data_IF_120706011509
#
_entry.id   IF_120706011509
#
_cell.length_a   1.000
_cell.length_b   1.000
_cell.length_c   1.000
_cell.angle_alpha   90.00
_cell.angle_beta   90.00
_cell.angle_gamma   90.00
#
_symmetry.space_group_name_H-M   'P 1'
#
loop_
_entity.id
_entity.type
_entity.pdbx_description
1 polymer ?
#
# COMPACT_ATOMS: atom_id res chain seq x y z
N UNK A 1 10.51 -36.77 37.51
CA UNK A 1 9.36 -36.47 37.84
C UNK A 1 8.82 -35.24 37.80
N UNK A 2 9.91 -34.05 37.61
CA UNK A 2 9.57 -32.58 37.95
C UNK A 2 8.76 -32.01 36.75
N UNK A 3 10.02 -32.13 35.52
CA UNK A 3 9.40 -31.53 34.50
C UNK A 3 8.22 -31.88 33.83
N UNK A 4 7.49 -33.05 33.41
CA UNK A 4 6.22 -33.69 33.21
C UNK A 4 4.99 -32.30 33.84
N UNK A 5 5.27 -32.13 34.88
CA UNK A 5 3.79 -31.58 35.58
C UNK A 5 4.41 -29.86 35.45
N UNK A 6 4.99 -28.80 34.86
CA UNK A 6 5.55 -28.08 34.73
C UNK A 6 4.81 -27.66 32.97
N UNK A 7 4.99 -28.74 32.00
CA UNK A 7 4.51 -29.12 30.63
C UNK A 7 2.94 -29.11 30.76
N UNK A 8 2.60 -29.89 31.61
CA UNK A 8 0.74 -30.08 32.12
C UNK A 8 0.59 -28.47 32.10
N UNK A 9 1.55 -28.02 33.19
CA UNK A 9 0.18 -26.37 33.63
C UNK A 9 0.65 -25.31 32.36
N UNK A 10 1.73 -25.43 31.91
CA UNK A 10 1.73 -24.35 31.05
C UNK A 10 0.70 -25.11 29.80
N UNK A 11 0.40 -26.57 28.80
CA UNK A 11 -0.74 -26.20 28.34
C UNK A 11 -1.85 -26.02 28.70
N UNK A 12 -2.56 -26.22 30.04
CA UNK A 12 -3.39 -26.03 30.30
C UNK A 12 -3.89 -24.60 30.77
N UNK A 13 -2.26 -23.69 30.57
CA UNK A 13 -2.76 -22.02 31.11
C UNK A 13 -2.93 -21.53 28.94
N UNK A 14 -2.29 -21.89 28.33
CA UNK A 14 -2.69 -21.35 27.20
C UNK A 14 -3.91 -21.95 26.33
N UNK A 15 -4.07 -23.15 26.85
CA UNK A 15 -5.59 -23.59 26.19
C UNK A 15 -6.93 -22.71 27.45
N UNK A 16 -6.78 -22.67 28.50
CA UNK A 16 -7.67 -21.77 29.06
C UNK A 16 -7.48 -20.05 28.69
N UNK A 17 -6.45 -19.27 28.13
CA UNK A 17 -6.10 -18.24 27.55
C UNK A 17 -7.07 -18.40 25.92
N UNK A 18 -6.80 -19.02 25.21
CA UNK A 18 -7.34 -19.61 24.07
C UNK A 18 -9.07 -19.48 24.29
N UNK A 19 -9.56 -20.52 25.44
CA UNK A 19 -10.52 -20.09 25.49
C UNK A 19 -11.70 -19.06 25.76
N UNK A 20 -10.63 -18.08 26.91
CA UNK A 20 -11.48 -16.81 27.28
C UNK A 20 -11.46 -16.15 26.12
N UNK A 21 -9.92 -16.24 25.35
CA UNK A 21 -9.99 -15.05 23.77
C UNK A 21 -11.28 -15.17 23.20
N UNK A 22 -12.06 -16.85 22.52
CA UNK A 22 -12.87 -16.95 22.13
C UNK A 22 -14.04 -16.41 22.30
N UNK A 23 -14.37 -16.99 24.05
CA UNK A 23 -15.64 -16.77 24.95
C UNK A 23 -15.75 -14.98 25.09
N UNK A 24 -14.82 -14.22 25.45
CA UNK A 24 -14.65 -12.41 25.20
C UNK A 24 -15.06 -12.04 23.52
N UNK A 25 -14.90 -12.74 22.74
CA UNK A 25 -15.23 -11.97 21.31
C UNK A 25 -16.60 -12.65 20.70
N UNK A 26 -17.45 -13.25 21.98
CA UNK A 26 -18.76 -13.94 21.46
C UNK A 26 -20.06 -12.57 22.52
N UNK A 27 -20.02 -11.61 22.61
CA UNK A 27 -20.73 -11.00 23.80
C UNK A 27 -20.27 -9.38 23.30
N UNK A 28 -20.02 -9.21 22.24
CA UNK A 28 -19.81 -7.83 21.42
C UNK A 28 -20.90 -7.18 19.91
N UNK A 29 -21.37 -8.87 19.34
CA UNK A 29 -22.02 -8.90 18.30
C UNK A 29 -23.51 -8.89 17.96
N UNK A 30 -24.18 -8.86 19.27
CA UNK A 30 -25.35 -9.62 19.38
C UNK A 30 -26.83 -8.71 19.53
N UNK A 31 -25.88 -7.66 19.95
CA UNK A 31 -26.98 -6.32 20.82
C UNK A 31 -27.80 -5.58 19.17
N UNK A 32 -26.77 -5.57 18.05
CA UNK A 32 -27.24 -4.20 17.10
C UNK A 32 -27.96 -5.12 15.91
N UNK A 33 -27.89 -5.82 15.79
CA UNK A 33 -28.48 -6.64 14.39
C UNK A 33 -29.99 -6.05 14.21
N UNK A 34 -30.56 -5.72 14.70
CA UNK A 34 -32.33 -5.58 14.78
C UNK A 34 -32.55 -4.03 13.86
N UNK A 35 -31.21 -3.40 13.55
CA UNK A 35 -31.43 -1.78 13.70
C UNK A 35 -31.31 -1.45 11.84
N UNK A 36 -30.55 -2.65 11.20
CA UNK A 36 -30.10 -1.96 9.87
C UNK A 36 -30.72 -2.89 8.92
N UNK A 37 -32.32 -3.50 8.79
CA UNK A 37 -32.77 -3.79 7.46
C UNK A 37 -33.43 -2.87 6.65
N UNK A 38 -33.67 -1.81 7.09
CA UNK A 38 -34.57 -0.91 5.95
C UNK A 38 -33.73 0.85 6.09
N UNK A 39 -32.61 0.49 5.57
CA UNK A 39 -32.26 1.64 4.80
C UNK A 39 -32.51 2.49 3.34
N UNK A 40 -33.41 2.78 2.55
CA UNK A 40 -33.53 3.38 1.00
C UNK A 40 -32.53 3.77 0.37
N UNK A 41 -31.57 3.87 1.05
CA UNK A 41 -30.52 4.83 0.84
C UNK A 41 -29.11 4.09 0.05
N UNK A 42 -29.22 2.81 0.43
CA UNK A 42 -27.94 1.88 -0.19
C UNK A 42 -27.19 1.50 -1.53
N UNK A 43 -28.06 2.15 -2.18
CA UNK A 43 -27.55 2.08 -3.57
C UNK A 43 -27.32 4.17 -4.38
N UNK A 44 -28.31 4.85 -3.32
CA UNK A 44 -27.54 6.14 -3.57
C UNK A 44 -26.15 6.08 -2.73
N UNK A 45 -25.83 5.92 -1.45
CA UNK A 45 -24.93 5.70 -0.79
C UNK A 45 -24.13 5.36 -1.22
N UNK A 46 -24.20 3.96 -2.30
CA UNK A 46 -23.07 3.72 -3.04
C UNK A 46 -22.38 4.19 -4.30
N UNK A 47 -23.60 5.19 -5.14
CA UNK A 47 -23.49 6.00 -5.85
C UNK A 47 -22.18 6.99 -5.51
N UNK A 48 -22.70 7.67 -4.50
CA UNK A 48 -22.30 8.85 -3.91
C UNK A 48 -21.16 8.63 -3.69
N UNK A 49 -20.44 7.39 -2.87
CA UNK A 49 -19.35 7.08 -2.51
C UNK A 49 -18.56 6.60 -3.72
N UNK A 50 -18.62 6.24 -4.64
CA UNK A 50 -17.92 6.16 -5.87
C UNK A 50 -17.67 7.30 -6.82
N UNK A 51 -18.19 7.60 -6.90
CA UNK A 51 -18.85 9.71 -7.44
C UNK A 51 -17.48 10.09 -7.01
N UNK A 52 -17.65 9.98 -5.34
CA UNK A 52 -16.73 10.98 -4.38
C UNK A 52 -15.11 10.77 -4.48
N UNK A 53 -15.40 9.12 -4.97
CA UNK A 53 -13.98 8.68 -4.57
C UNK A 53 -13.40 8.72 -6.20
N UNK A 54 -13.73 8.45 -7.06
CA UNK A 54 -13.18 8.84 -8.30
C UNK A 54 -13.05 10.35 -8.89
N UNK A 55 -14.20 11.21 -8.37
CA UNK A 55 -13.31 13.18 -8.40
C UNK A 55 -12.34 13.03 -7.28
N UNK A 56 -11.84 12.62 -6.59
CA UNK A 56 -10.95 12.48 -5.00
C UNK A 56 -9.72 11.82 -6.23
N UNK A 57 -9.63 10.77 -6.70
CA UNK A 57 -8.86 10.40 -7.63
C UNK A 57 -8.50 11.29 -8.70
N UNK A 58 -9.17 11.66 -9.38
CA UNK A 58 -8.76 12.80 -10.08
C UNK A 58 -8.10 14.29 -9.80
N UNK A 59 -8.94 14.43 -8.81
CA UNK A 59 -8.39 16.09 -7.80
C UNK A 59 -6.69 15.59 -7.75
N UNK A 60 -6.46 14.24 -7.17
CA UNK A 60 -4.58 13.93 -6.62
C UNK A 60 -4.18 13.66 -8.11
N UNK A 61 -4.77 13.46 -9.28
CA UNK A 61 -3.74 13.28 -10.39
C UNK A 61 -3.40 14.26 -10.87
N UNK A 62 -4.30 15.48 -11.18
CA UNK A 62 -4.29 16.82 -11.09
C UNK A 62 -3.22 17.75 -10.64
N UNK A 63 -3.64 17.17 -9.18
CA UNK A 63 -2.62 18.17 -8.26
C UNK A 63 -0.67 17.38 -8.29
N UNK A 64 -0.77 16.24 -8.60
CA UNK A 64 0.41 15.33 -8.45
C UNK A 64 0.97 15.81 -9.94
N UNK A 65 0.12 16.09 -11.15
CA UNK A 65 0.84 16.50 -12.51
C UNK A 65 1.23 18.08 -11.92
N UNK A 66 0.82 18.68 -11.86
CA UNK A 66 0.63 20.37 -11.00
C UNK A 66 2.39 20.24 -10.17
N UNK A 67 2.78 19.59 -9.18
CA UNK A 67 3.60 19.74 -8.54
C UNK A 67 5.08 19.16 -9.01
N UNK A 68 4.55 18.30 -10.40
CA UNK A 68 5.35 17.02 -10.09
C UNK A 68 6.33 17.66 -11.91
N UNK A 69 5.67 18.53 -12.66
CA UNK A 69 5.20 18.03 -14.05
C UNK A 69 5.12 17.23 -15.00
N UNK A 70 5.11 16.01 -14.80
CA UNK A 70 5.05 14.81 -15.32
C UNK A 70 4.16 14.56 -15.96
N UNK A 71 4.14 13.34 -17.13
CA UNK A 71 2.93 13.36 -18.08
C UNK A 71 1.93 12.75 -17.53
N UNK A 72 0.64 12.84 -17.46
CA UNK A 72 -0.79 12.32 -17.12
C UNK A 72 -0.95 11.10 -16.89
N UNK A 73 -0.48 10.59 -17.57
CA UNK A 73 -0.37 8.52 -17.35
C UNK A 73 0.35 8.53 -16.46
N UNK A 74 1.22 9.12 -16.19
CA UNK A 74 2.12 8.25 -15.17
C UNK A 74 1.80 9.18 -13.83
N UNK A 75 1.21 9.83 -13.83
CA UNK A 75 0.52 11.03 -12.59
C UNK A 75 -0.31 9.69 -11.86
N UNK A 76 -1.50 9.08 -13.36
CA UNK A 76 -2.72 8.27 -12.96
C UNK A 76 -1.53 7.05 -12.62
N UNK A 77 -0.85 6.62 -13.18
CA UNK A 77 0.02 5.50 -12.66
C UNK A 77 0.11 5.22 -11.40
N UNK A 78 1.28 6.72 -10.45
CA UNK A 78 1.52 6.61 -9.38
C UNK A 78 0.36 6.26 -8.73
N UNK A 79 -0.61 7.26 -8.55
CA UNK A 79 -1.66 7.35 -8.21
C UNK A 79 -2.52 6.10 -7.87
N UNK A 80 -2.65 5.12 -8.75
CA UNK A 80 -3.15 3.73 -9.04
C UNK A 80 -2.28 2.85 -8.47
N UNK A 81 -1.24 2.74 -8.55
CA UNK A 81 -0.20 1.67 -7.92
C UNK A 81 0.41 2.18 -6.05
N UNK A 82 -0.20 3.52 -5.76
CA UNK A 82 -0.28 3.91 -4.29
C UNK A 82 -1.64 3.20 -3.58
N UNK A 83 -2.49 3.24 -4.17
CA UNK A 83 -3.94 2.66 -4.16
C UNK A 83 -3.54 1.46 -3.95
N UNK A 84 -3.44 0.85 -4.69
CA UNK A 84 -3.23 -0.62 -4.91
C UNK A 84 -2.29 -1.37 -3.48
N UNK A 85 -0.69 -0.73 -3.56
CA UNK A 85 -0.11 -0.60 -2.14
C UNK A 85 -0.72 -0.37 -0.88
N UNK A 86 -1.66 0.02 -0.50
CA UNK A 86 -2.51 1.25 0.51
C UNK A 86 -0.86 2.14 1.38
N UNK A 87 -0.34 2.79 0.35
CA UNK A 87 0.69 3.78 0.60
C UNK A 87 -0.91 4.94 0.00
N UNK A 88 0.10 6.11 1.24
CA UNK A 88 -0.24 7.43 1.12
C UNK A 88 0.60 8.28 -0.10
N UNK A 89 0.23 8.69 -1.27
CA UNK A 89 0.58 9.43 -2.38
C UNK A 89 1.31 10.23 -2.07
N UNK A 90 0.65 11.12 -0.85
CA UNK A 90 1.79 12.58 -0.69
C UNK A 90 3.03 11.96 -0.16
N UNK A 91 3.08 10.83 0.64
CA UNK A 91 4.48 10.39 0.88
C UNK A 91 5.37 9.70 0.04
N UNK A 92 4.95 9.34 -0.50
CA UNK A 92 5.59 8.84 -2.51
C UNK A 92 6.06 10.03 -3.55
N UNK A 93 5.26 10.85 -3.29
CA UNK A 93 5.47 12.31 -4.00
C UNK A 93 6.30 13.19 -3.05
N UNK A 94 6.69 13.19 -1.35
CA UNK A 94 8.02 13.54 -0.76
C UNK A 94 9.03 12.81 -0.93
N UNK A 95 8.55 12.06 -1.05
CA UNK A 95 10.27 10.69 -1.37
C UNK A 95 10.85 11.48 -2.93
N UNK A 96 9.96 10.85 -3.87
CA UNK A 96 10.45 11.50 -5.64
C UNK A 96 10.88 12.83 -5.30
N UNK A 97 10.29 13.58 -5.05
CA UNK A 97 10.70 15.07 -4.69
C UNK A 97 11.89 15.01 -4.05
N UNK A 98 12.96 14.02 -2.87
CA UNK A 98 13.46 14.57 -2.25
C UNK A 98 14.86 13.76 -2.81
N UNK A 99 14.22 12.75 -3.89
CA UNK A 99 15.29 11.59 -3.87
C UNK A 99 15.66 11.93 -5.64
N UNK A 100 14.84 12.90 -6.71
CA UNK A 100 15.19 13.20 -8.14
C UNK A 100 14.46 14.48 -8.23
N UNK A 101 13.94 15.22 -7.59
CA UNK A 101 13.25 16.15 -7.97
C UNK A 101 11.75 15.98 -9.09
N UNK A 102 11.85 14.83 -9.23
CA UNK A 102 10.27 14.41 -10.10
C UNK A 102 11.41 14.30 -11.62
N UNK A 103 13.12 14.04 -11.51
CA UNK A 103 13.45 13.74 -12.65
C UNK A 103 13.27 12.54 -12.80
N UNK A 104 12.37 12.25 -14.25
CA UNK A 104 12.88 10.59 -14.64
C UNK A 104 14.15 10.19 -15.06
N UNK A 105 15.25 10.90 -15.74
CA UNK A 105 16.15 10.53 -15.83
C UNK A 105 17.41 11.29 -14.98
N UNK A 106 16.98 11.51 -13.62
CA UNK A 106 18.13 11.56 -12.43
C UNK A 106 19.34 10.52 -13.27
N UNK A 107 20.44 10.69 -12.77
CA UNK A 107 21.21 9.76 -12.47
C UNK A 107 22.48 10.33 -11.22
N UNK A 108 22.31 9.15 -10.07
CA UNK A 108 23.18 9.69 -8.73
C UNK A 108 24.33 9.45 -8.61
N UNK A 109 25.19 10.13 -7.86
CA UNK A 109 27.13 10.01 -8.18
C UNK A 109 27.03 8.21 -7.92
N UNK A 110 26.30 7.57 -6.78
CA UNK A 110 26.66 6.40 -6.25
C UNK A 110 26.18 5.35 -7.71
N UNK A 111 25.20 5.48 -8.88
CA UNK A 111 25.06 4.97 -9.44
C UNK A 111 22.99 4.38 -9.64
N UNK A 112 22.62 5.27 -8.34
CA UNK A 112 20.67 5.28 -8.75
C UNK A 112 20.48 5.98 -9.84
N UNK A 113 19.14 5.75 -10.24
CA UNK A 113 18.62 5.68 -11.35
C UNK A 113 16.77 6.41 -10.96
N UNK A 114 16.55 7.01 -11.98
CA UNK A 114 15.29 7.51 -11.92
C UNK A 114 14.87 8.07 -11.11
N UNK A 115 13.30 8.20 -11.11
CA UNK A 115 12.58 8.78 -9.80
C UNK A 115 12.79 8.39 -8.49
N UNK A 116 13.01 7.48 -8.34
CA UNK A 116 13.08 6.68 -7.01
C UNK A 116 14.59 6.89 -6.65
N UNK A 117 15.55 6.88 -7.16
CA UNK A 117 17.00 7.31 -6.73
C UNK A 117 17.02 5.21 -6.86
N UNK A 118 17.26 4.59 -7.20
CA UNK A 118 17.29 3.32 -7.05
C UNK A 118 18.80 2.44 -7.26
N UNK A 119 19.00 1.93 -6.27
CA UNK A 119 20.42 1.12 -6.87
C UNK A 119 20.27 -0.03 -7.68
N UNK A 120 21.00 -0.62 -8.37
CA UNK A 120 20.92 -1.79 -9.21
C UNK A 120 20.60 -2.73 -7.84
N UNK A 121 21.79 -3.49 -7.35
CA UNK A 121 21.19 -4.40 -6.67
C UNK A 121 19.85 -4.79 -5.62
N UNK A 122 19.32 -3.48 -5.44
CA UNK A 122 18.40 -3.51 -4.76
C UNK A 122 16.90 -3.56 -6.16
N UNK A 123 16.99 -2.95 -7.22
CA UNK A 123 16.08 -2.84 -7.91
C UNK A 123 15.50 -4.41 -9.15
N UNK A 124 16.96 -4.79 -8.63
CA UNK A 124 17.38 -6.36 -9.25
C UNK A 124 16.14 -7.90 -8.88
N UNK A 125 16.77 -7.25 -7.11
CA UNK A 125 15.85 -8.22 -5.69
C UNK A 125 14.15 -7.85 -6.52
N UNK A 126 13.88 -6.51 -6.21
CA UNK A 126 12.36 -6.32 -6.36
C UNK A 126 11.68 -7.03 -7.73
N UNK A 127 12.57 -6.64 -8.91
CA UNK A 127 11.76 -6.65 -10.13
C UNK A 127 12.20 -8.55 -10.58
N UNK A 128 12.90 -8.97 -9.94
CA UNK A 128 12.82 -10.55 -9.99
C UNK A 128 11.78 -11.26 -9.00
N UNK A 129 11.49 -10.54 -7.98
CA UNK A 129 10.24 -10.67 -7.01
C UNK A 129 8.79 -10.97 -7.91
N UNK A 130 8.45 -9.23 -8.34
CA UNK A 130 7.16 -9.05 -9.32
C UNK A 130 7.60 -9.85 -10.42
N UNK A 131 8.48 -10.98 -10.87
CA UNK A 131 8.61 -12.01 -12.38
C UNK A 131 9.13 -11.13 -12.96
N UNK A 132 9.55 -9.70 -13.40
CA UNK A 132 10.43 -8.97 -14.23
C UNK A 132 11.79 -9.32 -14.55
N UNK A 133 12.14 -9.43 -15.58
CA UNK A 133 13.37 -9.76 -16.39
C UNK A 133 13.75 -8.15 -16.51
N UNK A 134 15.55 -8.20 -15.80
CA UNK A 134 15.87 -6.72 -15.48
C UNK A 134 17.52 -6.22 -15.74
N UNK A 135 17.05 -5.09 -16.76
CA UNK A 135 18.75 -4.43 -17.37
C UNK A 135 18.54 -3.15 -15.88
N UNK A 136 19.53 -2.67 -15.65
CA UNK A 136 19.93 -1.61 -14.92
C UNK A 136 19.09 -0.50 -15.60
N UNK A 137 19.49 0.20 -16.96
CA UNK A 137 18.74 1.18 -17.60
C UNK A 137 17.47 1.17 -18.06
N UNK A 138 16.94 -0.04 -17.34
CA UNK A 138 15.17 -0.16 -17.33
C UNK A 138 14.70 0.98 -15.86
N UNK A 139 15.64 1.33 -15.22
CA UNK A 139 15.49 2.25 -14.36
C UNK A 139 15.21 3.97 -14.83
N UNK A 140 15.62 4.34 -16.01
CA UNK A 140 15.53 5.40 -16.40
C UNK A 140 13.99 5.16 -17.46
N UNK A 141 13.27 4.40 -17.06
CA UNK A 141 11.55 4.45 -17.34
C UNK A 141 10.86 4.74 -16.47
N UNK A 142 10.38 5.78 -16.91
CA UNK A 142 9.45 6.29 -15.26
C UNK A 142 8.32 5.54 -14.40
N UNK A 143 7.88 4.52 -15.47
CA UNK A 143 7.06 3.59 -15.04
C UNK A 143 7.19 2.70 -14.32
N UNK A 144 8.13 2.06 -14.66
CA UNK A 144 9.23 0.36 -14.31
C UNK A 144 9.90 1.08 -13.05
N UNK A 145 10.40 2.47 -13.04
CA UNK A 145 10.97 2.83 -11.67
C UNK A 145 9.77 3.09 -10.66
N UNK A 146 8.70 3.75 -11.03
CA UNK A 146 7.89 3.87 -10.34
C UNK A 146 7.04 2.48 -9.86
N UNK A 147 7.17 1.66 -10.41
CA UNK A 147 6.53 0.54 -10.21
C UNK A 147 7.16 -0.50 -8.88
N UNK A 148 8.41 -0.17 -9.10
CA UNK A 148 9.36 -0.83 -8.31
C UNK A 148 10.23 0.00 -7.32
N UNK A 149 9.80 1.52 -7.02
CA UNK A 149 9.87 2.14 -6.09
C UNK A 149 8.55 2.16 -4.86
N UNK A 150 7.42 1.44 -5.38
CA UNK A 150 6.39 1.47 -4.67
C UNK A 150 5.69 0.08 -4.00
N UNK A 151 6.42 -0.81 -5.09
CA UNK A 151 6.08 -2.01 -4.29
C UNK A 151 6.79 -3.12 -3.71
#
# INVERSE_FOLDING_TARGET
MKGKKYLTLLAAICIFSYFMMVNSGASTLDENKHTYDKIPQEETIKTNIYDYRDLYEKALIDFTKEISGLEYDLCKFLVVECRENHLDPFLVLGLIKRESDFNPKAVGAGGELGLGQLMENTARVIAENLGYAYEHEMLLDPEFNLKLTIT
#
